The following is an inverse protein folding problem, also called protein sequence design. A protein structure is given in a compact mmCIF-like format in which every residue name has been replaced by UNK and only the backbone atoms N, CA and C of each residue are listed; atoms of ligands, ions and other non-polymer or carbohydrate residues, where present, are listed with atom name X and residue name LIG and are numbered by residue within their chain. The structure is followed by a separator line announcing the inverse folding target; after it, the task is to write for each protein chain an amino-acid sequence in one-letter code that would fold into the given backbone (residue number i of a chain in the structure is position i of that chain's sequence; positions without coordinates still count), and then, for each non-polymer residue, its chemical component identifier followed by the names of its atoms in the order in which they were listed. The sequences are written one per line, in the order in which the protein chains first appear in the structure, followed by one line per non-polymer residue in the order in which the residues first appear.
data_IF_381912613136
#
_entry.id   IF_381912613136
#
_cell.length_a   1.000
_cell.length_b   1.000
_cell.length_c   1.000
_cell.angle_alpha   90.00
_cell.angle_beta   90.00
_cell.angle_gamma   90.00
#
_symmetry.space_group_name_H-M   'P 1'
#
loop_
_entity.id
_entity.type
_entity.pdbx_description
1 polymer ?
#
# COMPACT_ATOMS: atom_id res chain seq x y z
N UNK A 1 -21.78 -9.14 -30.29
CA UNK A 1 -21.09 -8.47 -29.25
C UNK A 1 -19.78 -8.50 -29.62
N UNK A 2 -18.80 -9.67 -29.59
CA UNK A 2 -17.72 -9.89 -29.60
C UNK A 2 -16.73 -9.16 -30.74
N UNK A 3 -16.77 -9.33 -32.27
CA UNK A 3 -16.50 -8.89 -33.38
C UNK A 3 -16.48 -7.20 -33.45
N UNK A 4 -17.70 -6.93 -32.98
CA UNK A 4 -17.58 -5.27 -32.75
C UNK A 4 -16.50 -4.53 -31.68
N UNK A 5 -16.21 -5.56 -30.87
CA UNK A 5 -15.29 -5.09 -29.85
C UNK A 5 -14.19 -4.97 -30.00
N UNK A 6 -13.99 -6.53 -31.16
CA UNK A 6 -12.22 -6.67 -31.45
C UNK A 6 -11.79 -5.73 -33.00
N UNK A 7 -13.26 -5.55 -34.06
CA UNK A 7 -12.81 -4.81 -35.30
C UNK A 7 -12.37 -5.20 -36.13
N UNK A 8 -12.33 -7.04 -36.36
CA UNK A 8 -11.17 -7.60 -37.26
C UNK A 8 -12.54 -7.55 -38.56
N UNK A 9 -13.97 -8.09 -38.25
CA UNK A 9 -14.47 -8.21 -39.81
C UNK A 9 -15.33 -7.11 -40.40
N UNK A 10 -15.23 -6.24 -38.60
CA UNK A 10 -16.61 -5.10 -38.55
C UNK A 10 -16.27 -3.99 -38.26
N UNK A 11 -16.35 -2.72 -38.47
CA UNK A 11 -15.84 -1.61 -37.85
C UNK A 11 -16.06 -1.83 -36.45
N UNK A 12 -15.00 -1.21 -35.59
CA UNK A 12 -14.89 -1.26 -34.33
C UNK A 12 -16.43 -0.28 -33.37
N UNK A 13 -17.65 -0.78 -32.38
CA UNK A 13 -18.83 -0.32 -32.95
C UNK A 13 -19.02 -0.91 -31.11
N UNK A 14 -18.51 0.19 -29.75
CA UNK A 14 -18.53 -0.36 -28.45
C UNK A 14 -20.17 -0.55 -27.97
N UNK A 15 -20.81 0.26 -28.78
CA UNK A 15 -22.24 0.71 -28.53
C UNK A 15 -23.01 -0.59 -28.51
N UNK A 16 -22.71 -0.85 -30.04
CA UNK A 16 -23.21 -2.31 -30.52
C UNK A 16 -22.80 -3.46 -29.73
N UNK A 17 -21.44 -3.35 -29.92
CA UNK A 17 -20.54 -4.57 -29.09
C UNK A 17 -21.79 -4.70 -27.59
N UNK A 18 -21.82 -3.61 -26.70
CA UNK A 18 -22.30 -3.69 -25.47
C UNK A 18 -23.89 -4.13 -25.42
N UNK A 19 -24.88 -3.46 -26.48
CA UNK A 19 -26.07 -3.85 -26.53
C UNK A 19 -26.09 -5.42 -27.05
N UNK A 20 -25.55 -6.18 -27.92
CA UNK A 20 -25.43 -7.60 -28.29
C UNK A 20 -25.04 -8.18 -26.54
N UNK A 21 -23.91 -7.82 -26.50
CA UNK A 21 -23.44 -8.52 -24.94
C UNK A 21 -24.31 -8.58 -23.76
N UNK A 22 -25.16 -7.60 -23.92
CA UNK A 22 -26.34 -7.36 -22.68
C UNK A 22 -27.51 -8.29 -23.46
N UNK A 23 -28.26 -8.13 -24.46
CA UNK A 23 -28.97 -9.03 -24.61
C UNK A 23 -28.99 -10.84 -24.62
N UNK A 24 -27.05 -10.98 -25.03
CA UNK A 24 -26.60 -12.13 -24.66
C UNK A 24 -26.70 -12.54 -23.03
N UNK A 25 -25.79 -12.09 -22.48
CA UNK A 25 -25.93 -11.95 -20.31
C UNK A 25 -27.09 -12.15 -20.07
N UNK A 26 -28.50 -11.50 -20.60
CA UNK A 26 -29.77 -11.46 -20.25
C UNK A 26 -30.32 -12.78 -20.10
N UNK A 27 -29.80 -13.67 -21.20
CA UNK A 27 -30.39 -14.86 -21.56
C UNK A 27 -29.20 -15.81 -21.11
N UNK A 28 -28.53 -15.57 -19.64
CA UNK A 28 -28.05 -16.11 -19.11
C UNK A 28 -26.60 -16.59 -19.50
N UNK A 29 -25.96 -16.72 -21.03
CA UNK A 29 -24.83 -16.67 -21.18
C UNK A 29 -23.25 -16.19 -20.63
N UNK A 30 -23.26 -17.04 -20.11
CA UNK A 30 -22.01 -16.51 -18.81
C UNK A 30 -20.70 -16.01 -19.82
N UNK A 31 -20.50 -16.14 -20.88
CA UNK A 31 -19.46 -15.82 -21.47
C UNK A 31 -19.88 -14.31 -21.68
N UNK A 32 -20.90 -13.90 -22.08
CA UNK A 32 -21.34 -12.22 -22.42
C UNK A 32 -21.21 -11.67 -21.14
N UNK A 33 -21.98 -12.48 -20.03
CA UNK A 33 -21.56 -11.42 -18.50
C UNK A 33 -20.40 -11.78 -17.99
N UNK A 34 -19.76 -12.62 -18.33
CA UNK A 34 -17.76 -12.39 -17.98
C UNK A 34 -17.32 -11.10 -19.28
N UNK A 35 -17.86 -10.50 -20.64
CA UNK A 35 -17.44 -9.87 -21.25
C UNK A 35 -17.79 -8.77 -20.62
N UNK A 36 -18.88 -8.79 -20.34
CA UNK A 36 -19.04 -7.18 -19.80
C UNK A 36 -18.94 -6.88 -18.48
N UNK A 37 -18.67 -8.02 -17.50
CA UNK A 37 -18.17 -7.51 -16.28
C UNK A 37 -16.93 -7.13 -16.52
N UNK A 38 -15.49 -7.85 -17.54
CA UNK A 38 -14.86 -7.17 -17.90
C UNK A 38 -14.66 -6.02 -18.49
N UNK A 39 -15.38 -5.76 -19.42
CA UNK A 39 -16.32 -4.49 -19.66
C UNK A 39 -16.10 -3.00 -19.03
N UNK A 40 -16.68 -3.19 -18.04
CA UNK A 40 -17.17 -2.19 -16.92
C UNK A 40 -15.40 -2.16 -15.80
N UNK A 41 -14.80 -3.03 -15.69
CA UNK A 41 -13.56 -3.15 -14.96
C UNK A 41 -12.31 -2.81 -15.47
N UNK A 42 -12.39 -2.52 -17.01
CA UNK A 42 -11.00 -2.20 -17.62
C UNK A 42 -11.36 -0.08 -17.75
N UNK A 43 -10.54 0.53 -17.11
CA UNK A 43 -10.88 2.10 -17.19
C UNK A 43 -9.94 1.81 -19.42
N UNK A 44 -11.32 2.51 -20.10
CA UNK A 44 -10.95 2.17 -21.58
C UNK A 44 -11.99 3.00 -22.22
N UNK A 45 -12.50 2.34 -23.40
CA UNK A 45 -14.26 3.31 -23.90
C UNK A 45 -15.20 3.28 -23.43
N UNK A 46 -15.52 2.69 -22.26
CA UNK A 46 -16.28 2.35 -21.39
C UNK A 46 -15.87 3.19 -20.06
N UNK A 47 -17.01 3.78 -19.38
CA UNK A 47 -16.54 4.25 -17.98
C UNK A 47 -16.53 3.50 -16.84
N UNK A 48 -15.60 3.29 -16.23
CA UNK A 48 -15.21 2.10 -15.27
C UNK A 48 -16.46 1.88 -14.21
N UNK A 49 -17.40 1.07 -13.55
CA UNK A 49 -18.11 0.90 -13.35
C UNK A 49 -17.99 -0.39 -12.19
N UNK A 50 -17.22 -0.36 -11.14
CA UNK A 50 -17.13 -1.29 -10.37
C UNK A 50 -17.98 -2.25 -10.40
N UNK A 51 -19.79 -1.42 -9.65
CA UNK A 51 -20.63 -2.19 -9.49
C UNK A 51 -21.51 -2.88 -10.52
N UNK A 52 -21.40 -2.56 -11.60
CA UNK A 52 -22.01 -3.34 -13.02
C UNK A 52 -20.86 -4.10 -13.05
N UNK A 53 -19.27 -4.04 -13.24
CA UNK A 53 -18.47 -5.25 -13.40
C UNK A 53 -19.10 -6.05 -12.58
N UNK A 54 -19.03 -6.29 -11.03
CA UNK A 54 -18.83 -7.13 -10.22
C UNK A 54 -20.36 -7.98 -10.06
N UNK A 55 -20.98 -6.81 -10.59
CA UNK A 55 -23.01 -7.70 -10.50
C UNK A 55 -22.23 -8.90 -11.78
N UNK A 56 -21.99 -8.37 -12.69
CA UNK A 56 -22.04 -9.65 -14.56
C UNK A 56 -20.87 -10.55 -13.82
N UNK A 57 -19.75 -10.18 -13.29
CA UNK A 57 -18.84 -11.20 -12.82
C UNK A 57 -19.30 -11.96 -12.27
N UNK A 58 -20.12 -11.91 -11.26
CA UNK A 58 -20.58 -12.69 -10.40
C UNK A 58 -21.77 -13.59 -10.71
N UNK A 59 -22.74 -13.29 -11.95
CA UNK A 59 -23.46 -13.94 -12.35
C UNK A 59 -22.80 -15.13 -13.48
N UNK A 60 -21.52 -14.51 -13.81
CA UNK A 60 -20.61 -15.87 -14.78
C UNK A 60 -20.46 -16.49 -13.75
N UNK A 61 -19.74 -16.44 -12.68
CA UNK A 61 -18.86 -17.24 -11.66
C UNK A 61 -20.29 -18.33 -11.21
N UNK A 62 -21.22 -17.68 -10.87
CA UNK A 62 -22.00 -18.88 -10.17
C UNK A 62 -22.30 -19.81 -11.28
N UNK A 63 -22.10 -20.08 -12.55
CA UNK A 63 -22.52 -20.69 -13.42
C UNK A 63 -21.03 -21.78 -13.98
N UNK A 64 -19.94 -21.23 -12.97
CA UNK A 64 -18.69 -22.08 -13.00
C UNK A 64 -17.66 -21.55 -13.83
N UNK A 65 -17.87 -19.61 -14.21
CA UNK A 65 -17.12 -19.10 -15.02
C UNK A 65 -15.87 -19.26 -13.73
N UNK A 66 -14.69 -20.06 -13.72
CA UNK A 66 -13.52 -19.44 -13.47
C UNK A 66 -12.62 -18.58 -13.29
N UNK A 67 -13.27 -17.82 -14.76
CA UNK A 67 -12.05 -16.55 -14.75
C UNK A 67 -12.90 -15.55 -14.87
N UNK A 68 -13.83 -15.40 -14.59
CA UNK A 68 -15.15 -14.21 -13.59
C UNK A 68 -14.80 -14.78 -12.08
N UNK A 69 -14.60 -15.66 -11.47
CA UNK A 69 -14.30 -15.55 -10.21
C UNK A 69 -12.93 -14.71 -10.03
N UNK A 70 -11.61 -15.47 -11.02
CA UNK A 70 -10.88 -14.83 -10.61
C UNK A 70 -10.58 -13.50 -10.58
N UNK A 71 -11.22 -12.89 -11.83
CA UNK A 71 -11.13 -11.63 -11.67
C UNK A 71 -11.87 -11.04 -10.43
N UNK A 72 -13.04 -11.49 -9.76
CA UNK A 72 -13.41 -10.71 -8.60
C UNK A 72 -13.20 -11.25 -7.27
N UNK A 73 -11.51 -12.15 -7.35
CA UNK A 73 -10.57 -11.98 -6.52
C UNK A 73 -9.46 -11.00 -6.55
N UNK A 74 -9.34 -10.49 -7.81
CA UNK A 74 -8.08 -10.09 -7.62
C UNK A 74 -8.57 -8.40 -8.19
N UNK A 75 -10.02 -8.19 -8.34
CA UNK A 75 -10.63 -6.65 -8.35
C UNK A 75 -9.58 -5.60 -7.82
N UNK A 76 -9.16 -5.93 -6.57
CA UNK A 76 -8.41 -5.22 -5.85
C UNK A 76 -7.16 -4.73 -6.00
N UNK A 77 -6.40 -6.14 -6.91
CA UNK A 77 -5.34 -5.78 -6.91
C UNK A 77 -4.73 -5.31 -7.78
N UNK A 78 -5.77 -5.59 -9.18
CA UNK A 78 -5.61 -4.42 -10.09
C UNK A 78 -5.88 -2.76 -9.67
N UNK A 79 -5.99 -2.57 -8.28
CA UNK A 79 -6.11 -0.76 -7.69
C UNK A 79 -4.66 -0.66 -8.08
N UNK A 80 -4.49 0.63 -8.55
CA UNK A 80 -3.23 1.36 -8.55
C UNK A 80 -3.47 2.06 -6.93
N UNK A 81 -2.44 1.69 -6.23
CA UNK A 81 -2.85 1.89 -4.60
C UNK A 81 -3.08 3.73 -4.86
N UNK A 82 -3.97 4.17 -4.14
CA UNK A 82 -4.24 5.69 -4.70
C UNK A 82 -3.13 5.96 -4.38
N UNK A 83 -2.04 7.05 -4.81
CA UNK A 83 -0.76 7.91 -5.18
C UNK A 83 -0.59 8.45 -3.99
N UNK A 84 -1.50 9.01 -3.06
CA UNK A 84 -1.20 9.02 -1.66
C UNK A 84 -1.19 7.96 -1.13
N UNK A 85 -2.01 7.32 -1.30
CA UNK A 85 -1.40 5.95 -0.05
C UNK A 85 -0.09 4.99 -0.42
N UNK A 86 0.28 4.89 -1.76
CA UNK A 86 1.82 4.82 -2.14
C UNK A 86 2.73 5.92 -1.62
N UNK A 87 2.39 7.30 -1.46
CA UNK A 87 3.36 8.16 -1.13
C UNK A 87 3.58 8.15 0.44
N UNK A 88 2.43 8.00 1.28
CA UNK A 88 2.27 7.55 3.32
C UNK A 88 3.00 6.43 3.17
N UNK A 89 2.73 5.31 1.92
CA UNK A 89 3.79 3.99 2.35
C UNK A 89 5.64 3.96 1.79
N UNK A 90 5.57 5.20 1.37
CA UNK A 90 7.19 5.57 0.83
C UNK A 90 7.73 6.34 2.13
N UNK A 91 6.12 7.43 2.57
CA UNK A 91 6.92 8.31 3.72
C UNK A 91 7.17 7.24 5.07
N UNK A 92 6.20 6.90 5.37
CA UNK A 92 6.59 5.70 6.42
C UNK A 92 7.79 4.98 6.57
N UNK A 93 8.23 4.24 5.34
CA UNK A 93 9.55 3.79 5.01
C UNK A 93 11.06 4.46 5.35
N UNK A 94 10.42 5.66 4.65
CA UNK A 94 11.90 6.81 4.72
C UNK A 94 11.85 6.77 6.02
N UNK A 95 10.94 7.22 6.81
CA UNK A 95 11.01 7.48 8.58
C UNK A 95 11.81 6.59 9.14
N UNK A 96 11.58 5.46 8.97
CA UNK A 96 12.19 4.01 9.27
C UNK A 96 13.53 4.13 9.03
N UNK A 97 13.70 4.19 8.04
CA UNK A 97 15.37 4.21 7.01
C UNK A 97 16.07 4.96 7.96
N UNK A 98 15.35 6.53 8.02
CA UNK A 98 15.98 7.61 8.63
C UNK A 98 16.13 7.51 10.21
N UNK A 99 15.36 6.84 10.85
CA UNK A 99 15.42 6.37 12.12
C UNK A 99 16.21 5.81 12.52
N UNK A 100 16.44 4.38 12.03
CA UNK A 100 17.51 3.75 11.68
C UNK A 100 19.17 4.00 11.49
N UNK A 101 19.41 4.99 10.95
CA UNK A 101 20.28 5.35 10.69
C UNK A 101 20.64 6.41 11.89
N UNK A 102 19.98 7.36 11.93
CA UNK A 102 19.82 8.16 13.44
C UNK A 102 20.39 7.41 14.56
N UNK A 103 20.07 6.22 14.80
CA UNK A 103 20.08 5.43 16.20
C UNK A 103 21.41 4.80 15.73
N UNK A 104 21.49 4.98 14.98
CA UNK A 104 23.29 4.00 15.09
C UNK A 104 23.93 5.46 14.48
N UNK A 105 23.92 6.62 14.20
CA UNK A 105 25.27 7.08 14.23
C UNK A 105 24.80 8.35 15.80
N UNK A 106 23.59 8.01 16.47
CA UNK A 106 23.71 8.60 17.79
C UNK A 106 24.09 7.62 18.73
N UNK A 107 23.87 6.74 18.84
CA UNK A 107 24.34 5.17 19.25
C UNK A 107 25.87 5.37 19.25
N UNK A 108 26.44 5.21 18.18
CA UNK A 108 28.24 5.67 17.99
C UNK A 108 28.77 6.41 18.98
N UNK A 109 28.29 7.92 19.08
CA UNK A 109 28.60 9.00 18.84
C UNK A 109 28.07 9.36 20.73
N UNK A 110 27.00 8.76 21.33
CA UNK A 110 27.31 8.77 22.69
C UNK A 110 27.91 7.93 23.21
N UNK A 111 28.70 7.00 22.39
CA UNK A 111 29.48 6.03 23.03
C UNK A 111 31.01 5.97 22.71
N UNK A 112 31.16 7.43 22.06
CA UNK A 112 32.39 7.98 21.62
C UNK A 112 32.48 9.00 22.16
N UNK A 113 31.82 9.37 23.33
CA UNK A 113 32.08 10.42 24.08
C UNK A 113 33.31 10.33 25.13
N UNK A 114 34.54 10.09 24.51
CA UNK A 114 35.94 9.26 24.76
C UNK A 114 36.06 9.48 25.90
N UNK A 115 36.37 8.49 26.52
CA UNK A 115 36.89 8.39 27.61
C UNK A 115 37.86 8.83 28.45
N UNK A 116 38.69 9.31 27.42
CA UNK A 116 40.02 10.47 27.66
C UNK A 116 39.13 11.97 27.93
N UNK A 117 38.84 12.52 27.52
CA UNK A 117 37.47 13.53 27.31
C UNK A 117 37.20 13.75 28.83
N UNK A 118 36.31 12.65 29.36
CA UNK A 118 35.69 12.69 30.50
C UNK A 118 36.71 12.45 31.83
N UNK A 119 37.62 11.98 31.63
CA UNK A 119 39.16 11.64 32.58
C UNK A 119 39.39 13.63 32.50
N UNK A 120 40.02 13.92 32.19
CA UNK A 120 40.53 15.48 31.74
C UNK A 120 39.39 16.28 32.18
N UNK A 121 38.38 15.77 31.62
CA UNK A 121 37.47 17.10 32.65
C UNK A 121 36.97 16.59 34.16
N UNK A 122 37.34 15.66 34.78
CA UNK A 122 37.29 14.89 35.62
C UNK A 122 38.41 15.58 36.74
N UNK A 123 39.67 15.34 36.17
CA UNK A 123 41.36 15.95 36.75
C UNK A 123 41.09 17.67 36.78
N UNK A 124 40.67 18.20 35.50
CA UNK A 124 40.54 19.64 35.52
C UNK A 124 39.62 20.14 36.78
N UNK A 125 38.40 19.73 37.31
CA UNK A 125 37.71 19.38 38.22
C UNK A 125 38.43 19.37 39.60
N UNK A 126 38.84 18.47 39.70
CA UNK A 126 39.46 17.99 40.36
C UNK A 126 40.93 19.13 41.04
N UNK A 127 41.37 19.47 40.20
CA UNK A 127 42.37 20.77 39.92
C UNK A 127 41.96 22.08 40.65
N UNK A 128 40.83 22.55 39.85
CA UNK A 128 40.18 23.75 40.40
C UNK A 128 39.68 23.82 41.49
N UNK A 129 39.87 22.45 42.16
CA UNK A 129 39.32 22.85 44.15
C UNK A 129 37.79 22.86 44.38
N UNK A 130 37.24 21.93 43.15
CA UNK A 130 35.51 21.78 43.63
C UNK A 130 35.99 20.63 44.31
N UNK A 131 35.65 21.14 46.03
CA UNK A 131 35.55 19.95 46.92
C UNK A 131 33.76 19.46 46.50
N UNK A 132 33.57 17.71 46.74
CA UNK A 132 32.24 17.87 46.87
C UNK A 132 31.68 17.82 47.85
N UNK A 133 30.89 18.84 48.24
CA UNK A 133 30.40 19.35 49.88
C UNK A 133 29.75 17.72 50.10
N UNK A 134 30.56 16.87 50.22
CA UNK A 134 30.15 15.29 51.24
C UNK A 134 28.58 15.73 52.78
N UNK A 135 27.89 16.37 51.99
CA UNK A 135 26.70 15.77 53.36
C UNK A 135 25.73 15.68 52.55
N UNK A 136 24.93 14.43 52.31
CA UNK A 136 23.59 13.97 53.19
C UNK A 136 23.49 13.11 54.28
N UNK A 137 23.00 13.52 55.40
CA UNK A 137 23.57 12.53 55.95
C UNK A 137 21.99 11.69 55.97
N UNK A 138 21.87 10.62 55.34
CA UNK A 138 20.96 9.69 55.49
C UNK A 138 20.14 9.42 57.26
N UNK A 139 19.33 9.37 57.41
CA UNK A 139 18.53 8.94 58.26
C UNK A 139 18.37 7.52 58.77
N UNK A 140 18.08 6.76 59.99
CA UNK A 140 17.57 6.02 60.79
C UNK A 140 18.30 4.95 61.55
N UNK A 141 17.55 5.48 63.09
CA UNK A 141 17.72 4.31 64.27
C UNK A 141 18.69 3.35 64.61
N UNK A 142 18.71 3.68 65.90
CA UNK A 142 18.07 2.52 66.88
C UNK A 142 17.66 3.63 68.22
#
# INVERSE_FOLDING_TARGET
GKLYLLGEDVPKDMGAAIRWLIASAEQGNQFAQYALGKLYFYDGDVLRDKEKSLYWLRLSAAQGNVYAQYLIDNINSYRNPSVLLAATRLMHRLENLFWEDYRRTVGITAGHIDRKRRRKLQEKKQAQGHKRDDHEPQQIHL
#
